data_IF_805988077718
#
_entry.id   IF_805988077718
#
_cell.length_a   1.000
_cell.length_b   1.000
_cell.length_c   1.000
_cell.angle_alpha   90.00
_cell.angle_beta   90.00
_cell.angle_gamma   90.00
#
_symmetry.space_group_name_H-M   'P 1'
#
loop_
_entity.id
_entity.type
_entity.pdbx_description
1 polymer ?
#
# COMPACT_ATOMS: atom_id res chain seq x y z
N UNK A 1 -8.50 1.70 3.88
CA UNK A 1 -9.71 2.39 4.86
C UNK A 1 -9.19 3.98 4.61
N UNK A 2 -10.59 4.77 4.81
CA UNK A 2 -10.60 5.59 4.93
C UNK A 2 -10.83 6.55 5.82
N UNK A 3 -10.26 8.23 6.14
CA UNK A 3 -10.61 8.75 7.53
C UNK A 3 -11.44 9.90 7.39
N UNK A 4 -11.62 9.82 8.71
CA UNK A 4 -12.95 10.88 9.19
C UNK A 4 -12.36 12.23 8.27
N UNK A 5 -12.01 12.67 7.54
CA UNK A 5 -11.33 13.81 7.25
C UNK A 5 -11.99 15.34 7.56
N UNK A 6 -13.48 15.30 7.40
CA UNK A 6 -14.47 16.49 8.32
C UNK A 6 -13.62 16.96 9.47
N UNK A 7 -14.01 15.71 10.57
CA UNK A 7 -13.46 15.84 11.73
C UNK A 7 -12.14 16.43 11.92
N UNK A 8 -10.92 15.58 11.44
CA UNK A 8 -9.85 16.30 11.32
C UNK A 8 -9.59 17.61 10.75
N UNK A 9 -10.50 18.09 9.76
CA UNK A 9 -10.54 19.52 9.33
C UNK A 9 -10.87 20.37 10.10
N UNK A 10 -11.77 19.90 11.21
CA UNK A 10 -12.85 20.63 12.13
C UNK A 10 -11.89 20.86 13.37
N UNK A 11 -11.04 19.92 13.82
CA UNK A 11 -9.82 20.23 14.89
C UNK A 11 -9.02 21.10 14.16
N UNK A 12 -8.50 20.74 13.14
CA UNK A 12 -6.92 21.29 12.74
C UNK A 12 -7.24 22.88 12.64
N UNK A 13 -8.74 23.24 11.73
CA UNK A 13 -9.20 24.32 11.77
C UNK A 13 -9.21 25.33 12.89
N UNK A 14 -9.64 25.18 14.06
CA UNK A 14 -9.81 25.47 15.31
C UNK A 14 -9.01 25.68 16.01
N UNK A 15 -7.86 24.99 15.44
CA UNK A 15 -6.49 25.45 15.94
C UNK A 15 -5.65 26.05 15.18
N UNK A 16 -5.92 26.87 13.75
CA UNK A 16 -5.35 27.77 13.04
C UNK A 16 -4.61 27.19 12.45
N UNK A 17 -4.31 25.68 11.85
CA UNK A 17 -3.79 24.92 11.16
C UNK A 17 -4.25 24.41 9.63
N UNK A 18 -3.81 24.09 8.69
CA UNK A 18 -4.32 23.58 7.65
C UNK A 18 -4.18 22.14 7.52
N UNK A 19 -5.51 21.38 7.10
CA UNK A 19 -5.11 20.68 6.46
C UNK A 19 -4.90 19.92 5.17
N UNK A 20 -3.80 19.41 4.82
CA UNK A 20 -3.33 19.13 3.97
C UNK A 20 -3.61 17.61 3.87
N UNK A 21 -3.98 16.91 2.86
CA UNK A 21 -4.43 15.63 2.71
C UNK A 21 -3.95 14.38 1.16
N UNK A 22 -3.05 13.78 1.42
CA UNK A 22 -2.82 12.52 0.64
C UNK A 22 -3.81 11.61 -0.02
N UNK A 23 -4.53 11.98 -0.92
CA UNK A 23 -5.41 11.12 -1.36
C UNK A 23 -4.87 10.37 -2.72
N UNK A 24 -3.59 10.29 -3.28
CA UNK A 24 -3.65 9.78 -4.07
C UNK A 24 -3.79 8.39 -4.75
N UNK A 25 -4.16 7.64 -3.88
CA UNK A 25 -5.82 6.84 -3.74
C UNK A 25 -6.62 6.69 -4.21
N UNK A 26 -7.52 8.27 -4.42
CA UNK A 26 -8.20 8.26 -3.94
C UNK A 26 -9.11 9.26 -5.15
N UNK A 27 -8.05 9.42 -6.02
CA UNK A 27 -8.61 10.12 -7.15
C UNK A 27 -10.05 9.72 -7.80
N UNK A 28 -10.56 8.84 -7.67
CA UNK A 28 -12.10 8.45 -8.01
C UNK A 28 -12.74 8.83 -7.01
N UNK A 29 -12.21 9.40 -5.62
CA UNK A 29 -13.70 9.71 -4.69
C UNK A 29 -14.80 10.77 -5.34
N UNK A 30 -15.57 10.68 -5.08
CA UNK A 30 -16.77 11.71 -4.66
C UNK A 30 -17.61 11.65 -6.29
N UNK A 31 -17.16 11.15 -7.35
CA UNK A 31 -18.19 10.74 -8.37
C UNK A 31 -19.43 9.66 -8.45
N UNK A 32 -19.61 9.14 -6.98
CA UNK A 32 -21.17 8.27 -7.32
C UNK A 32 -20.14 6.55 -6.97
N UNK A 33 -21.25 6.12 -7.13
CA UNK A 33 -21.06 4.49 -6.90
C UNK A 33 -20.87 3.88 -5.44
N UNK A 34 -21.11 4.87 -4.92
CA UNK A 34 -20.92 5.02 -3.33
C UNK A 34 -19.11 4.72 -2.63
N UNK A 35 -18.92 5.13 -3.81
CA UNK A 35 -17.48 5.39 -3.00
C UNK A 35 -17.48 6.35 -2.44
N UNK A 36 -16.18 6.55 -1.52
CA UNK A 36 -15.55 7.67 -0.27
C UNK A 36 -16.07 9.33 -1.10
N UNK A 37 -16.18 10.71 -0.34
CA UNK A 37 -16.20 11.33 -0.62
C UNK A 37 -14.95 12.12 -0.59
N UNK A 38 -14.40 13.23 -1.72
CA UNK A 38 -13.31 13.81 -1.80
C UNK A 38 -13.24 14.32 -0.82
N UNK A 39 -11.72 14.44 -0.42
CA UNK A 39 -11.02 15.19 0.45
C UNK A 39 -11.00 16.99 0.35
N UNK A 40 -11.24 17.39 -0.27
CA UNK A 40 -12.01 19.07 -0.44
C UNK A 40 -13.21 19.36 -0.24
N UNK A 41 -14.22 18.40 -0.71
CA UNK A 41 -15.73 18.51 -0.58
C UNK A 41 -15.80 18.31 1.18
N UNK A 42 -15.11 17.80 2.09
CA UNK A 42 -14.71 17.60 3.76
C UNK A 42 -13.90 18.74 4.14
N UNK A 43 -13.46 20.00 3.60
CA UNK A 43 -12.83 20.77 4.13
C UNK A 43 -11.76 20.74 4.38
N UNK A 44 -10.77 19.74 3.38
CA UNK A 44 -9.24 19.99 3.37
C UNK A 44 -9.20 21.27 2.27
N UNK A 45 -7.89 21.71 2.92
CA UNK A 45 -7.07 23.41 2.38
C UNK A 45 -6.76 23.04 1.08
N UNK A 46 -5.86 21.23 0.69
CA UNK A 46 -5.35 21.46 -0.59
C UNK A 46 -5.21 19.46 0.07
N UNK A 47 -5.25 18.75 -1.40
CA UNK A 47 -5.50 17.64 -1.46
C UNK A 47 -4.66 17.08 -2.98
N UNK A 48 -3.88 16.33 -2.63
CA UNK A 48 -2.97 15.53 -3.66
C UNK A 48 -3.65 14.52 -4.38
N UNK A 49 -4.12 14.12 -5.73
CA UNK A 49 -4.38 13.06 -6.03
C UNK A 49 -3.84 12.64 -7.56
N UNK A 50 -3.49 11.32 -7.28
CA UNK A 50 -2.85 10.49 -8.80
C UNK A 50 -3.77 10.15 -9.33
N UNK A 51 -4.31 10.90 -10.84
CA UNK A 51 -5.14 10.44 -11.37
C UNK A 51 -4.38 9.11 -11.83
N UNK A 52 -3.57 8.45 -12.09
CA UNK A 52 -3.23 7.16 -12.94
C UNK A 52 -3.39 6.10 -12.00
N UNK A 53 -3.56 6.30 -10.95
CA UNK A 53 -3.59 4.70 -10.05
C UNK A 53 -4.74 4.67 -10.01
N UNK A 54 -6.36 5.22 -10.28
CA UNK A 54 -7.77 4.71 -9.95
C UNK A 54 -8.46 5.41 -11.25
N UNK A 55 -8.00 5.97 -11.75
CA UNK A 55 -8.21 6.83 -13.09
C UNK A 55 -7.51 6.25 -14.56
N UNK A 56 -8.47 6.46 -15.63
CA UNK A 56 -7.73 6.34 -16.67
C UNK A 56 -7.03 7.43 -17.40
N UNK A 57 -5.81 7.87 -16.56
CA UNK A 57 -4.40 8.46 -16.97
C UNK A 57 -3.33 7.70 -17.24
N UNK A 58 -2.44 8.63 -17.48
CA UNK A 58 -1.05 8.25 -17.92
C UNK A 58 -0.49 7.77 -16.58
N UNK A 59 0.76 7.12 -16.69
CA UNK A 59 1.34 7.60 -15.49
C UNK A 59 2.20 8.34 -15.19
N UNK A 60 2.37 9.39 -14.02
CA UNK A 60 3.06 10.33 -13.65
C UNK A 60 2.26 11.42 -13.31
N UNK A 61 0.91 10.86 -13.86
CA UNK A 61 0.07 12.29 -13.92
C UNK A 61 -0.78 12.03 -12.26
N UNK A 62 -0.69 13.68 -11.86
CA UNK A 62 -1.33 14.03 -10.89
C UNK A 62 -1.84 15.03 -10.29
N UNK A 63 -2.61 15.53 -9.64
CA UNK A 63 -3.41 17.00 -9.35
C UNK A 63 -3.51 17.54 -8.29
N UNK A 64 -3.23 18.83 -7.81
CA UNK A 64 -3.17 19.66 -6.72
C UNK A 64 -3.95 20.23 -6.37
N UNK A 65 -4.94 19.74 -5.84
CA UNK A 65 -6.95 20.51 -5.63
C UNK A 65 -6.36 20.92 -4.46
N UNK A 66 -6.94 22.75 -4.51
CA UNK A 66 -6.85 23.98 -3.50
C UNK A 66 -8.29 23.99 -3.46
N UNK A 67 -8.57 23.30 -1.66
CA UNK A 67 -9.97 24.02 -1.19
C UNK A 67 -9.82 25.37 -0.48
N UNK A 68 -8.76 25.70 0.27
CA UNK A 68 -8.84 26.90 1.30
C UNK A 68 -7.56 27.66 1.45
N UNK A 69 -6.02 26.98 1.13
CA UNK A 69 -5.07 27.17 0.54
C UNK A 69 -5.04 28.25 -0.03
N UNK A 70 -4.46 29.68 -0.12
CA UNK A 70 -4.17 30.45 -1.03
C UNK A 70 -2.95 30.17 -2.33
N UNK A 71 -3.25 30.39 -3.30
CA UNK A 71 -2.80 30.12 -4.44
C UNK A 71 -1.16 30.12 -4.39
N UNK A 72 -1.14 31.80 -3.87
CA UNK A 72 0.32 32.28 -4.25
C UNK A 72 1.30 31.84 -2.98
N UNK A 73 1.10 30.78 -2.17
CA UNK A 73 1.82 30.35 -1.34
C UNK A 73 2.14 29.22 -2.18
N UNK A 74 1.44 28.39 -2.60
CA UNK A 74 1.68 26.58 -3.08
C UNK A 74 2.48 27.44 -4.42
N UNK A 75 2.13 28.01 -5.37
CA UNK A 75 2.69 28.62 -7.08
C UNK A 75 4.71 28.93 -6.98
N UNK A 76 4.97 29.25 -5.34
CA UNK A 76 6.72 29.06 -5.12
C UNK A 76 7.39 28.19 -5.18
N UNK A 77 6.61 27.67 -4.37
CA UNK A 77 7.08 25.84 -4.24
C UNK A 77 6.97 25.24 -5.37
N UNK A 78 5.85 25.07 -6.45
CA UNK A 78 5.80 24.40 -7.39
C UNK A 78 6.50 25.22 -8.24
N UNK A 79 6.96 26.52 -8.41
CA UNK A 79 7.98 27.05 -9.19
C UNK A 79 9.66 26.36 -8.71
N UNK A 80 9.51 25.70 -7.76
CA UNK A 80 10.74 25.18 -7.34
C UNK A 80 11.00 23.83 -7.27
N UNK A 81 9.67 23.08 -6.94
CA UNK A 81 9.91 21.69 -7.37
C UNK A 81 9.22 20.88 -8.44
N UNK A 82 8.69 21.55 -9.39
CA UNK A 82 7.73 21.07 -10.29
C UNK A 82 8.90 21.03 -11.00
N UNK A 83 9.08 20.56 -12.63
CA UNK A 83 9.27 20.77 -14.11
C UNK A 83 9.46 21.56 -14.87
N UNK A 84 10.49 22.88 -15.32
CA UNK A 84 10.30 23.68 -16.49
C UNK A 84 9.56 23.54 -17.33
N UNK A 85 9.89 22.01 -17.75
CA UNK A 85 9.20 21.57 -19.32
C UNK A 85 8.45 20.78 -19.07
N UNK A 86 6.86 20.84 -18.46
CA UNK A 86 5.89 20.13 -18.71
C UNK A 86 5.75 19.16 -19.68
N UNK A 87 5.61 18.06 -19.80
CA UNK A 87 4.97 16.68 -20.78
C UNK A 87 4.20 17.13 -21.54
N UNK A 88 3.51 17.68 -22.25
CA UNK A 88 2.39 18.13 -23.66
C UNK A 88 1.35 16.75 -23.48
N UNK A 89 2.27 15.45 -23.53
CA UNK A 89 1.49 14.48 -23.48
C UNK A 89 1.11 13.94 -22.38
N UNK A 90 1.55 13.89 -21.39
CA UNK A 90 1.12 13.66 -20.00
C UNK A 90 -0.08 14.92 -19.53
N UNK A 91 0.51 16.02 -19.99
CA UNK A 91 -1.19 17.16 -19.70
C UNK A 91 -2.32 16.89 -20.92
N UNK A 92 -2.02 16.21 -21.34
CA UNK A 92 -3.19 16.00 -23.20
C UNK A 92 -4.37 14.46 -22.17
N UNK A 93 -3.26 14.11 -21.77
CA UNK A 93 -3.51 12.72 -21.13
C UNK A 93 -4.33 12.67 -19.93
N UNK A 94 -4.05 14.00 -18.79
CA UNK A 94 -5.24 14.57 -17.72
C UNK A 94 -5.82 15.47 -18.37
N UNK A 95 -6.11 16.29 -19.47
CA UNK A 95 -7.37 16.34 -20.05
C UNK A 95 -8.27 15.31 -20.34
N UNK A 96 -7.63 14.66 -21.10
CA UNK A 96 -8.58 13.57 -21.77
C UNK A 96 -9.12 12.99 -20.75
N UNK A 97 -8.32 12.54 -19.42
CA UNK A 97 -9.54 11.59 -18.11
C UNK A 97 -10.19 12.78 -17.53
N UNK A 98 -10.08 13.95 -17.26
CA UNK A 98 -10.68 14.93 -16.71
C UNK A 98 -12.14 14.85 -17.47
N UNK A 99 -12.29 15.19 -18.80
CA UNK A 99 -13.15 14.87 -20.09
C UNK A 99 -14.09 13.76 -20.06
N UNK A 100 -13.35 12.39 -19.89
CA UNK A 100 -13.86 11.23 -19.88
C UNK A 100 -14.84 10.80 -18.56
N UNK A 101 -13.85 11.47 -17.80
CA UNK A 101 -14.96 11.19 -15.90
C UNK A 101 -15.92 11.88 -16.16
N UNK A 102 -16.21 13.38 -16.56
CA UNK A 102 -17.17 14.46 -16.46
C UNK A 102 -18.14 14.05 -17.24
N UNK A 103 -17.99 13.50 -18.50
CA UNK A 103 -19.25 12.66 -19.36
C UNK A 103 -19.41 11.36 -19.70
N UNK A 104 -18.74 10.65 -18.14
CA UNK A 104 -19.22 8.95 -18.11
C UNK A 104 -19.52 9.04 -16.84
N UNK A 105 -19.02 9.41 -15.62
CA UNK A 105 -19.04 9.00 -14.23
C UNK A 105 -20.03 8.07 -14.06
N UNK A 106 -21.29 8.99 -13.95
CA UNK A 106 -22.73 8.39 -13.42
C UNK A 106 -22.85 6.84 -13.91
N UNK A 107 -22.44 6.08 -15.38
CA UNK A 107 -22.50 5.40 -15.53
C UNK A 107 -21.52 4.15 -15.67
N UNK A 108 -19.98 4.93 -15.40
CA UNK A 108 -18.97 3.74 -15.10
C UNK A 108 -18.92 3.87 -14.00
N UNK A 109 -19.30 4.30 -12.98
CA UNK A 109 -18.66 4.46 -11.62
C UNK A 109 -19.81 3.20 -10.44
N UNK A 110 -21.30 3.24 -11.65
CA UNK A 110 -22.39 2.23 -11.01
C UNK A 110 -21.92 0.90 -11.97
N UNK A 111 -21.32 0.89 -13.00
CA UNK A 111 -20.62 -0.20 -13.77
C UNK A 111 -19.75 -1.02 -12.43
N UNK A 112 -19.00 0.03 -11.82
CA UNK A 112 -17.82 -0.29 -11.64
C UNK A 112 -18.07 -1.38 -9.98
N UNK A 113 -19.15 -0.28 -9.45
CA UNK A 113 -20.05 -0.83 -8.16
C UNK A 113 -20.40 -1.89 -8.25
N UNK A 114 -21.33 -1.67 -9.35
CA UNK A 114 -21.98 -3.68 -9.57
C UNK A 114 -21.02 -5.18 -10.29
N UNK A 115 -19.91 -4.53 -10.69
CA UNK A 115 -18.56 -5.10 -10.53
C UNK A 115 -18.21 -6.05 -9.44
N UNK A 116 -17.44 -4.56 -8.24
CA UNK A 116 -17.36 -5.36 -7.59
C UNK A 116 -18.21 -5.90 -6.14
N UNK A 117 -20.01 -5.58 -6.09
CA UNK A 117 -20.79 -6.35 -5.67
C UNK A 117 -21.22 -7.81 -6.03
N UNK A 118 -21.28 -7.93 -7.47
CA UNK A 118 -21.23 -9.47 -8.03
C UNK A 118 -19.41 -10.35 -7.96
N UNK A 119 -18.92 -9.86 -7.52
CA UNK A 119 -16.81 -10.17 -7.13
C UNK A 119 -17.48 -10.73 -5.87
N UNK A 120 -17.96 -9.41 -4.99
CA UNK A 120 -17.76 -10.21 -3.28
C UNK A 120 -18.52 -10.67 -3.09
N UNK A 121 -20.00 -11.01 -3.81
CA UNK A 121 -20.66 -12.17 -3.53
C UNK A 121 -20.29 -13.34 -4.13
N UNK A 122 -19.52 -13.51 -5.18
CA UNK A 122 -18.97 -14.81 -6.07
C UNK A 122 -17.73 -15.39 -4.55
N UNK A 123 -17.32 -14.30 -3.96
CA UNK A 123 -16.22 -15.05 -3.08
C UNK A 123 -16.52 -14.83 -1.90
N UNK A 124 -18.09 -14.97 -1.30
CA UNK A 124 -18.55 -14.92 -0.36
C UNK A 124 -18.23 -16.38 0.84
N UNK A 125 -17.94 -17.36 -0.15
CA UNK A 125 -18.04 -18.86 0.74
C UNK A 125 -16.51 -19.12 0.35
N UNK A 126 -15.51 -18.26 0.23
CA UNK A 126 -14.25 -18.62 0.82
C UNK A 126 -13.82 -18.93 1.95
N UNK A 127 -13.53 -19.98 2.35
CA UNK A 127 -12.87 -20.46 3.75
C UNK A 127 -11.79 -20.56 4.70
N UNK A 128 -10.37 -20.69 3.63
CA UNK A 128 -9.01 -20.33 3.63
C UNK A 128 -8.26 -18.80 3.71
N UNK A 129 -9.37 -18.46 2.13
CA UNK A 129 -9.00 -17.24 1.89
C UNK A 129 -9.91 -16.20 2.74
N UNK A 130 -10.00 -14.35 2.75
CA UNK A 130 -10.79 -14.13 3.07
C UNK A 130 -10.83 -12.39 2.65
N UNK A 131 -11.48 -12.11 1.64
CA UNK A 131 -11.67 -10.96 0.97
C UNK A 131 -12.31 -9.86 1.79
N UNK A 132 -11.97 -8.74 2.00
CA UNK A 132 -12.28 -7.91 2.95
C UNK A 132 -13.21 -6.67 2.44
N UNK A 133 -14.84 -6.56 3.28
CA UNK A 133 -15.25 -5.87 3.03
C UNK A 133 -16.04 -4.68 3.84
N UNK A 134 -16.34 -3.74 3.70
CA UNK A 134 -16.81 -2.16 4.54
C UNK A 134 -17.52 -2.92 6.00
N UNK A 135 -18.37 -4.21 5.12
CA UNK A 135 -19.26 -4.74 6.60
C UNK A 135 -18.37 -5.06 7.61
N UNK A 136 -16.88 -5.68 7.31
CA UNK A 136 -16.23 -6.60 8.17
C UNK A 136 -15.79 -5.64 9.45
N UNK A 137 -15.59 -4.16 9.00
CA UNK A 137 -15.53 -3.16 10.39
C UNK A 137 -16.52 -2.56 10.66
N UNK A 138 -16.57 -2.39 12.36
CA UNK A 138 -17.53 -1.58 13.77
C UNK A 138 -17.26 -0.26 12.92
N UNK A 139 -17.65 0.89 13.23
CA UNK A 139 -17.67 2.06 13.41
C UNK A 139 -16.44 2.65 13.93
N UNK A 140 -15.87 1.89 15.27
CA UNK A 140 -14.73 2.34 15.48
C UNK A 140 -13.73 1.95 15.32
N UNK A 141 -13.50 0.88 14.34
CA UNK A 141 -12.03 0.31 13.64
C UNK A 141 -12.31 1.13 12.26
N UNK A 142 -13.13 1.46 12.21
CA UNK A 142 -12.92 2.46 10.54
C UNK A 142 -14.00 3.46 9.95
N UNK A 143 -13.18 4.15 10.05
CA UNK A 143 -14.63 5.39 9.88
C UNK A 143 -15.23 5.35 8.24
N UNK A 144 -14.58 5.08 7.21
CA UNK A 144 -14.58 4.12 5.62
C UNK A 144 -14.11 3.51 5.56
N UNK A 145 -14.41 3.12 4.25
CA UNK A 145 -13.50 1.85 3.27
C UNK A 145 -13.83 2.09 1.65
N UNK A 146 -12.89 1.61 1.39
CA UNK A 146 -12.70 2.04 -0.25
C UNK A 146 -12.80 0.20 -0.94
N UNK A 147 -13.66 -0.36 -1.04
CA UNK A 147 -14.08 -1.28 -1.48
C UNK A 147 -13.22 -1.60 -3.18
N UNK A 148 -13.22 -0.15 -3.72
CA UNK A 148 -12.18 -0.62 -4.86
C UNK A 148 -10.98 -1.51 -4.67
N UNK A 149 -10.49 -1.13 -3.51
CA UNK A 149 -9.01 -1.91 -2.38
C UNK A 149 -9.41 -3.01 -2.38
N UNK A 150 -9.45 -3.91 -3.23
CA UNK A 150 -10.03 -5.48 -2.99
C UNK A 150 -8.96 -5.98 -2.05
N UNK A 151 -9.01 -6.23 -1.18
CA UNK A 151 -7.79 -7.06 -0.13
C UNK A 151 -8.30 -8.30 0.10
N UNK A 152 -7.24 -9.35 -0.02
CA UNK A 152 -7.57 -10.58 0.13
C UNK A 152 -6.49 -11.01 1.11
N UNK A 153 -6.96 -11.54 2.50
CA UNK A 153 -6.00 -12.12 3.34
C UNK A 153 -6.17 -13.65 3.25
N UNK A 154 -4.88 -14.52 3.01
CA UNK A 154 -4.54 -15.61 3.43
C UNK A 154 -4.57 -16.32 4.74
N UNK A 155 -5.23 -15.77 5.81
CA UNK A 155 -4.64 -16.08 6.84
C UNK A 155 -3.55 -17.11 7.19
N UNK A 156 -3.85 -18.24 7.59
CA UNK A 156 -2.27 -19.15 8.00
C UNK A 156 -2.50 -19.99 7.20
N UNK A 157 -2.78 -19.61 5.90
CA UNK A 157 -2.96 -20.63 4.79
C UNK A 157 -1.48 -20.28 3.63
N UNK A 158 -1.03 -19.42 3.68
CA UNK A 158 0.18 -18.98 3.18
C UNK A 158 0.18 -17.46 3.12
N UNK A 159 1.78 -17.31 2.55
CA UNK A 159 2.23 -15.78 2.90
C UNK A 159 1.37 -15.44 1.86
N UNK A 160 1.32 -13.64 1.55
CA UNK A 160 0.57 -12.53 0.52
C UNK A 160 1.40 -12.92 -0.59
N UNK A 161 3.03 -12.89 -0.30
CA UNK A 161 3.56 -12.86 -1.87
C UNK A 161 3.94 -14.24 -2.53
N UNK A 162 3.46 -15.21 -1.70
CA UNK A 162 2.80 -16.72 -2.10
C UNK A 162 1.83 -17.13 -3.31
N UNK A 163 0.79 -15.93 -2.77
CA UNK A 163 -0.81 -15.89 -2.98
C UNK A 163 -0.20 -14.65 -4.44
N UNK A 164 0.32 -13.67 -4.49
CA UNK A 164 0.84 -13.09 -5.75
C UNK A 164 1.17 -13.58 -6.70
N UNK A 165 2.62 -14.30 -6.16
CA UNK A 165 3.17 -15.35 -6.99
C UNK A 165 2.20 -16.20 -8.28
N UNK A 166 1.29 -16.74 -6.85
CA UNK A 166 0.31 -18.05 -7.66
C UNK A 166 -0.51 -17.16 -8.70
N UNK A 167 -1.01 -16.00 -8.22
CA UNK A 167 -2.34 -15.27 -8.98
C UNK A 167 -1.45 -15.13 -10.19
N UNK A 168 -0.33 -14.28 -10.20
CA UNK A 168 0.26 -14.04 -11.63
C UNK A 168 1.21 -15.22 -12.10
N UNK A 169 1.24 -16.08 -11.66
CA UNK A 169 2.31 -17.41 -12.88
C UNK A 169 1.06 -18.24 -13.77
N UNK A 170 0.45 -18.64 -12.70
CA UNK A 170 -0.84 -19.12 -12.83
C UNK A 170 -1.99 -18.99 -13.63
N UNK A 171 -2.86 -17.60 -13.22
CA UNK A 171 -3.86 -17.26 -13.89
C UNK A 171 -3.66 -16.27 -14.03
N UNK A 172 -2.34 -15.86 -14.75
CA UNK A 172 -2.02 -14.46 -15.33
C UNK A 172 -2.63 -13.13 -14.77
N UNK A 173 -2.99 -13.22 -13.71
CA UNK A 173 -3.24 -12.22 -12.81
C UNK A 173 -2.45 -11.18 -12.13
N UNK A 174 -2.12 -9.95 -12.66
CA UNK A 174 -1.28 -8.96 -12.06
C UNK A 174 -1.95 -8.17 -11.08
N UNK A 175 -1.58 -8.22 -9.78
CA UNK A 175 -2.50 -7.13 -8.44
C UNK A 175 -1.34 -6.57 -7.96
N UNK A 176 -1.87 -5.37 -7.26
CA UNK A 176 -1.08 -4.25 -7.00
C UNK A 176 0.32 -4.74 -6.15
N UNK A 177 0.00 -5.18 -5.13
CA UNK A 177 1.20 -5.96 -4.27
C UNK A 177 0.52 -6.57 -2.63
N UNK A 178 1.60 -6.85 -2.44
CA UNK A 178 1.58 -8.13 -1.26
C UNK A 178 2.18 -7.87 -0.02
N UNK A 179 1.64 -8.37 1.34
CA UNK A 179 2.26 -7.78 2.29
C UNK A 179 2.08 -8.61 3.78
N UNK A 180 2.62 -9.63 4.55
CA UNK A 180 2.76 -10.20 5.56
C UNK A 180 1.78 -11.45 4.78
N UNK A 181 0.27 -11.34 5.29
CA UNK A 181 -0.52 -12.39 4.82
C UNK A 181 -1.76 -11.37 3.95
N UNK A 182 -1.34 -10.92 3.27
CA UNK A 182 -2.58 -10.44 2.30
C UNK A 182 -2.13 -10.01 0.50
N UNK A 183 -2.65 -9.67 0.11
CA UNK A 183 -2.93 -8.98 -1.29
C UNK A 183 -3.63 -8.58 -1.34
N UNK A 184 -2.97 -6.93 -2.41
CA UNK A 184 -3.77 -6.01 -2.31
C UNK A 184 -4.07 -5.91 -4.27
N UNK A 185 -5.34 -5.80 -4.85
CA UNK A 185 -5.87 -5.91 -5.64
C UNK A 185 -6.54 -3.88 -6.06
N UNK A 186 -5.97 -3.37 -7.00
CA UNK A 186 -6.68 -2.15 -7.16
C UNK A 186 -7.98 -2.62 -8.67
N UNK A 187 -9.03 -2.14 -7.98
CA UNK A 187 -10.01 -2.16 -9.22
C UNK A 187 -10.25 -0.58 -9.93
N UNK A 188 -10.84 -0.41 -11.11
CA UNK A 188 -10.72 0.96 -11.50
C UNK A 188 -12.28 0.92 -12.61
N UNK A 189 -12.62 1.93 -12.65
CA UNK A 189 -13.62 2.27 -14.26
C UNK A 189 -13.20 1.30 -15.32
N UNK A 190 -11.86 1.13 -15.34
CA UNK A 190 -11.12 0.50 -17.19
C UNK A 190 -11.42 -1.04 -16.55
N UNK A 191 -11.86 -1.48 -15.47
CA UNK A 191 -11.97 -3.16 -15.89
C UNK A 191 -13.35 -3.57 -16.21
N UNK A 192 -12.76 -4.84 -16.75
CA UNK A 192 -13.90 -5.32 -16.87
C UNK A 192 -14.82 -6.37 -16.80
N UNK A 193 -16.01 -6.56 -16.50
CA UNK A 193 -16.63 -7.70 -16.26
C UNK A 193 -15.74 -9.12 -16.17
N UNK A 194 -15.09 -9.46 -17.35
CA UNK A 194 -13.89 -11.11 -17.30
C UNK A 194 -12.97 -10.61 -16.28
N UNK A 195 -12.16 -9.61 -16.55
CA UNK A 195 -11.41 -9.73 -15.14
C UNK A 195 -11.48 -9.69 -13.74
N UNK A 196 -12.45 -9.24 -13.66
CA UNK A 196 -13.26 -9.47 -12.26
C UNK A 196 -14.13 -10.96 -11.83
N UNK A 197 -14.14 -11.70 -12.83
CA UNK A 197 -14.90 -12.97 -12.93
C UNK A 197 -13.70 -14.03 -13.09
N UNK A 198 -11.90 -13.41 -13.70
CA UNK A 198 -11.07 -14.63 -13.26
C UNK A 198 -10.53 -14.30 -12.51
N UNK A 199 -10.46 -12.93 -11.23
CA UNK A 199 -10.43 -12.84 -10.43
C UNK A 199 -11.08 -14.25 -9.09
N UNK A 200 -12.35 -14.14 -9.13
CA UNK A 200 -12.41 -14.50 -8.64
C UNK A 200 -12.71 -16.27 -8.62
N UNK A 201 -12.75 -16.46 -10.53
CA UNK A 201 -12.89 -17.92 -10.14
C UNK A 201 -11.51 -18.59 -9.55
N UNK A 202 -10.29 -17.74 -9.94
CA UNK A 202 -8.77 -17.72 -9.15
C UNK A 202 -8.98 -18.24 -7.94
N UNK A 203 -9.38 -17.44 -6.85
CA UNK A 203 -9.80 -17.19 -5.77
C UNK A 203 -10.58 -18.73 -5.31
N UNK A 204 -11.26 -18.99 -5.62
CA UNK A 204 -12.51 -19.83 -5.64
C UNK A 204 -11.54 -21.15 -5.69
N UNK A 205 -10.82 -21.01 -6.60
CA UNK A 205 -10.33 -22.56 -6.98
C UNK A 205 -8.99 -23.14 -6.07
N UNK A 206 -8.12 -21.74 -5.67
CA UNK A 206 -7.45 -22.03 -4.53
C UNK A 206 -7.64 -22.21 -3.35
N UNK A 207 -8.91 -21.72 -2.72
CA UNK A 207 -9.55 -21.96 -1.81
C UNK A 207 -9.54 -23.66 -1.83
N UNK A 208 -10.89 -23.63 -3.07
CA UNK A 208 -10.65 -25.34 -2.97
C UNK A 208 -9.35 -26.51 -2.87
N UNK A 209 -8.60 -25.62 -3.15
CA UNK A 209 -6.64 -26.52 -3.20
C UNK A 209 -6.46 -26.28 -1.51
N UNK A 210 -6.60 -25.04 -1.22
CA UNK A 210 -6.10 -25.33 0.34
C UNK A 210 -6.65 -26.23 0.98
N UNK A 211 -8.24 -26.60 1.04
CA UNK A 211 -9.00 -27.23 1.90
C UNK A 211 -8.63 -28.76 1.62
N UNK A 212 -8.41 -28.79 -0.04
CA UNK A 212 -7.52 -30.36 0.24
C UNK A 212 -6.23 -30.38 1.05
N UNK A 213 -5.60 -29.32 1.26
CA UNK A 213 -4.15 -29.50 1.63
C UNK A 213 -4.38 -29.10 3.33
N UNK A 214 -5.67 -29.01 3.96
CA UNK A 214 -6.01 -28.01 5.25
C UNK A 214 -5.41 -28.71 6.21
N UNK A 215 -4.30 -29.79 6.42
CA UNK A 215 -3.86 -31.02 7.10
C UNK A 215 -2.39 -30.26 7.65
N UNK A 216 -1.88 -29.81 5.95
CA UNK A 216 -0.31 -29.89 6.11
C UNK A 216 -0.61 -28.78 4.81
N UNK A 217 0.18 -27.56 4.87
CA UNK A 217 0.33 -26.42 3.83
C UNK A 217 1.42 -26.46 3.70
N UNK A 218 2.54 -27.27 3.68
CA UNK A 218 4.14 -26.98 3.53
C UNK A 218 3.64 -28.30 2.27
N UNK A 219 2.78 -29.50 2.32
CA UNK A 219 2.56 -30.33 1.31
C UNK A 219 2.07 -29.47 0.05
N UNK A 220 1.32 -28.81 -0.05
CA UNK A 220 0.71 -27.68 -1.03
C UNK A 220 1.40 -26.85 -1.43
N UNK A 221 2.07 -26.21 -0.37
CA UNK A 221 3.28 -25.15 -0.68
C UNK A 221 4.87 -26.18 -1.66
N UNK A 222 5.29 -27.36 -1.49
CA UNK A 222 5.79 -28.20 -1.98
C UNK A 222 5.45 -28.41 -3.59
N UNK A 223 3.68 -28.99 -3.32
CA UNK A 223 3.35 -28.68 -5.33
C UNK A 223 3.43 -27.20 -6.19
N UNK A 224 3.05 -26.13 -5.43
CA UNK A 224 3.24 -24.86 -5.75
C UNK A 224 4.92 -25.19 -6.47
N UNK A 225 5.63 -25.29 -5.98
CA UNK A 225 7.08 -25.21 -5.80
C UNK A 225 7.70 -26.41 -6.96
N UNK A 226 7.00 -27.56 -6.89
CA UNK A 226 7.40 -28.70 -8.77
C UNK A 226 6.75 -28.20 -9.48
N UNK A 227 5.58 -27.53 -9.53
CA UNK A 227 4.80 -26.77 -10.53
C UNK A 227 5.72 -25.79 -11.11
N UNK A 228 6.65 -25.00 -10.46
CA UNK A 228 7.29 -23.93 -11.00
C UNK A 228 6.50 -22.32 -11.15
N UNK A 229 5.63 -22.66 -9.70
CA UNK A 229 4.90 -21.77 -9.79
C UNK A 229 5.38 -20.62 -8.28
N UNK A 230 6.28 -21.04 -7.18
CA UNK A 230 7.05 -20.51 -6.20
C UNK A 230 7.83 -20.57 -6.68
N UNK A 231 8.36 -19.84 -5.96
CA UNK A 231 10.55 -20.00 -5.86
C UNK A 231 11.44 -20.27 -4.49
N UNK A 232 10.36 -18.95 -3.93
CA UNK A 232 10.95 -18.86 -2.54
C UNK A 232 9.46 -19.06 -1.28
N UNK A 233 10.10 -19.90 -0.35
CA UNK A 233 8.98 -19.98 0.65
C UNK A 233 8.99 -18.84 1.58
N UNK A 234 8.24 -18.28 1.93
CA UNK A 234 7.80 -17.76 2.96
C UNK A 234 6.70 -17.61 4.21
N UNK A 235 6.91 -17.68 4.95
CA UNK A 235 5.96 -18.29 6.29
C UNK A 235 5.51 -16.99 6.65
N UNK A 236 3.90 -17.05 6.92
CA UNK A 236 2.94 -16.54 6.88
C UNK A 236 3.31 -15.48 8.62
N UNK A 237 3.23 -14.33 8.07
CA UNK A 237 3.66 -13.29 9.49
C UNK A 237 2.34 -12.48 9.53
N UNK A 238 1.84 -12.58 10.88
CA UNK A 238 1.18 -11.52 11.48
C UNK A 238 1.58 -10.81 11.68
N UNK A 239 1.73 -9.10 11.25
CA UNK A 239 2.03 -8.06 11.58
C UNK A 239 1.87 -7.68 12.60
N UNK A 240 2.99 -7.21 13.46
CA UNK A 240 2.06 -6.49 14.68
C UNK A 240 2.71 -5.18 14.68
N UNK A 241 1.63 -4.36 15.09
CA UNK A 241 2.04 -2.92 15.17
C UNK A 241 3.13 -2.76 16.36
N UNK A 242 3.35 -3.33 17.15
CA UNK A 242 4.70 -3.11 18.40
C UNK A 242 5.70 -2.87 17.61
N UNK A 243 5.84 -3.56 16.61
CA UNK A 243 7.32 -3.54 15.52
C UNK A 243 7.71 -1.48 15.37
N UNK A 244 6.43 -0.55 15.34
CA UNK A 244 6.63 0.78 15.48
C UNK A 244 6.90 1.48 17.31
N UNK A 245 8.21 1.51 17.06
CA UNK A 245 8.53 1.45 19.10
C UNK A 245 9.49 2.88 18.91
N UNK A 246 8.86 3.46 19.91
CA UNK A 246 9.74 4.75 20.03
C UNK A 246 11.39 4.60 20.55
N UNK A 247 11.95 4.88 19.64
CA UNK A 247 13.50 4.83 19.70
C UNK A 247 14.73 6.20 20.56
N UNK A 248 15.27 5.84 20.98
CA UNK A 248 16.30 6.36 21.71
C UNK A 248 16.73 7.82 20.86
N UNK A 249 16.21 8.80 20.20
CA UNK A 249 17.37 9.82 19.31
C UNK A 249 18.34 10.47 20.43
N UNK A 250 19.68 10.24 20.18
CA UNK A 250 20.91 10.24 20.30
C UNK A 250 21.76 11.90 19.46
N UNK A 251 21.36 12.01 18.10
CA UNK A 251 22.15 12.54 17.24
C UNK A 251 20.70 13.07 16.08
N UNK A 252 20.72 14.51 16.11
CA UNK A 252 19.87 15.35 15.31
C UNK A 252 20.13 14.85 13.78
N UNK A 253 18.40 14.30 13.38
CA UNK A 253 18.73 13.51 11.61
C UNK A 253 19.24 13.78 11.05
N UNK A 254 19.15 14.76 10.57
CA UNK A 254 20.69 15.50 9.45
C UNK A 254 21.84 15.35 10.00
N UNK A 255 22.35 15.42 11.07
CA UNK A 255 23.55 15.27 11.11
C UNK A 255 24.24 13.98 11.42
N UNK A 256 23.34 12.85 11.50
CA UNK A 256 22.75 11.83 11.49
C UNK A 256 22.86 10.98 10.16
N UNK A 257 22.27 11.69 9.56
CA UNK A 257 22.61 11.19 7.97
C UNK A 257 23.55 11.79 6.95
N UNK A 258 24.50 12.72 7.57
CA UNK A 258 25.48 13.47 6.57
C UNK A 258 26.85 13.04 7.46
N UNK A 259 27.00 11.96 8.21
CA UNK A 259 28.09 11.67 9.14
C UNK A 259 28.29 10.26 8.34
N UNK A 260 29.64 10.09 8.62
CA UNK A 260 30.41 8.79 7.87
C UNK A 260 29.73 8.09 8.44
N UNK A 261 29.52 6.68 7.29
CA UNK A 261 28.69 5.18 7.69
C UNK A 261 29.25 4.28 7.88
N UNK A 262 29.12 2.83 8.48
CA UNK A 262 29.37 1.76 8.26
C UNK A 262 28.38 0.86 8.25
N UNK A 263 28.61 -0.20 7.42
CA UNK A 263 27.59 -1.25 6.99
C UNK A 263 27.77 -2.20 8.06
N UNK A 264 27.53 -2.51 9.02
CA UNK A 264 27.41 -3.28 10.22
C UNK A 264 26.29 -4.69 9.87
N UNK A 265 26.89 -5.86 10.47
CA UNK A 265 26.07 -6.90 10.10
C UNK A 265 24.73 -6.94 11.17
N UNK A 266 23.93 -7.56 11.29
CA UNK A 266 22.62 -7.63 12.46
C UNK A 266 22.78 -7.86 13.82
N UNK A 267 23.77 -8.42 13.84
CA UNK A 267 24.25 -8.88 15.00
C UNK A 267 24.95 -8.11 15.71
N UNK A 268 25.68 -6.91 14.90
CA UNK A 268 26.34 -5.87 15.62
C UNK A 268 26.09 -4.54 15.45
N UNK A 269 24.07 -4.49 15.50
CA UNK A 269 23.87 -3.60 15.27
C UNK A 269 23.27 -2.95 15.95
N UNK A 270 22.88 -3.79 17.72
CA UNK A 270 22.19 -3.14 18.76
C UNK A 270 23.17 -2.22 19.47
N UNK A 271 22.69 -1.18 20.05
CA UNK A 271 23.36 -0.41 20.36
C UNK A 271 24.24 0.85 19.34
N UNK A 272 24.20 0.26 18.54
CA UNK A 272 25.10 1.58 17.04
C UNK A 272 23.34 2.61 17.35
N UNK A 273 23.79 3.68 16.99
CA UNK A 273 23.32 5.04 15.81
C UNK A 273 22.58 4.51 14.38
N UNK A 274 21.33 4.75 13.98
CA UNK A 274 21.31 4.64 12.89
C UNK A 274 21.63 5.68 12.23
N UNK A 275 22.60 5.45 10.45
CA UNK A 275 22.90 6.53 9.51
C UNK A 275 21.53 6.62 8.66
N UNK A 276 20.97 5.75 8.41
CA UNK A 276 19.87 5.20 7.34
C UNK A 276 18.31 5.45 8.16
N UNK A 277 17.52 5.61 7.42
CA UNK A 277 16.31 5.85 7.34
C UNK A 277 15.86 3.71 6.96
N UNK A 278 15.17 2.82 7.89
CA UNK A 278 14.67 1.72 7.85
C UNK A 278 13.06 1.52 7.42
N UNK A 279 12.92 0.92 6.42
CA UNK A 279 11.74 1.19 6.65
C UNK A 279 11.15 -0.01 5.76
N UNK A 280 9.41 -0.50 6.17
CA UNK A 280 9.07 -1.60 5.74
C UNK A 280 8.04 -1.11 4.12
N UNK A 281 7.85 -1.63 3.66
CA UNK A 281 6.92 -1.22 2.46
C UNK A 281 5.77 -2.15 2.27
N UNK A 282 4.61 -2.12 2.03
CA UNK A 282 3.83 -0.89 2.71
C UNK A 282 4.19 -0.93 3.97
N UNK A 283 3.43 0.53 4.94
CA UNK A 283 2.89 1.61 3.93
C UNK A 283 4.63 2.68 3.69
N UNK A 284 5.63 2.34 4.14
CA UNK A 284 6.71 3.20 4.00
C UNK A 284 7.12 3.83 5.45
N UNK A 285 6.24 3.68 6.15
CA UNK A 285 6.82 4.42 7.36
C UNK A 285 8.09 3.48 8.06
N UNK A 286 8.77 4.58 8.86
CA UNK A 286 10.09 4.36 8.98
C UNK A 286 9.68 3.68 11.02
N UNK A 287 10.77 2.52 10.81
CA UNK A 287 10.52 1.92 11.92
C UNK A 287 12.56 2.43 13.02
N UNK A 288 12.99 2.77 11.79
CA UNK A 288 13.97 3.62 12.64
C UNK A 288 14.37 4.78 12.03
N UNK A 289 14.85 6.21 12.66
CA UNK A 289 15.50 7.31 11.67
C UNK A 289 16.49 7.57 11.58
N UNK A 290 17.43 8.52 10.78
CA UNK A 290 18.65 8.56 11.64
C UNK A 290 18.98 9.15 12.70
N UNK A 291 19.85 8.68 13.72
CA UNK A 291 20.11 9.31 15.03
C UNK A 291 19.54 8.85 15.85
N UNK A 292 18.98 7.57 15.47
CA UNK A 292 18.13 6.61 16.52
C UNK A 292 18.65 5.62 16.85
N UNK A 293 18.74 5.17 18.37
CA UNK A 293 19.46 4.06 18.77
C UNK A 293 18.60 2.54 18.25
N UNK A 294 19.36 1.72 17.37
CA UNK A 294 19.03 0.67 17.02
C UNK A 294 19.27 -0.17 18.20
N UNK A 295 18.05 -1.36 18.73
CA UNK A 295 17.80 -2.17 19.81
C UNK A 295 17.77 -3.65 19.39
N UNK A 296 17.66 -4.51 20.05
CA UNK A 296 17.92 -6.23 19.82
C UNK A 296 16.50 -6.02 19.21
N UNK A 297 15.45 -5.45 19.47
CA UNK A 297 13.67 -6.28 19.40
C UNK A 297 13.18 -5.47 18.07
N UNK A 298 14.02 -4.37 17.48
CA UNK A 298 14.05 -3.54 15.99
C UNK A 298 14.64 -4.69 15.24
N UNK A 299 15.89 -5.30 15.26
CA UNK A 299 16.97 -5.73 14.37
C UNK A 299 15.87 -7.14 14.16
N UNK A 300 15.51 -8.06 15.25
CA UNK A 300 15.19 -9.15 15.27
C UNK A 300 13.78 -9.01 14.48
N UNK A 301 12.96 -8.00 14.79
CA UNK A 301 11.85 -7.51 14.23
C UNK A 301 11.66 -6.92 12.51
N UNK A 302 12.59 -6.37 12.02
CA UNK A 302 13.23 -6.01 10.59
C UNK A 302 13.72 -7.25 9.94
N UNK A 303 14.63 -8.03 10.71
CA UNK A 303 15.20 -9.38 9.90
C UNK A 303 13.95 -10.54 9.35
N UNK A 304 12.61 -10.55 10.66
CA UNK A 304 11.59 -11.76 10.76
C UNK A 304 10.88 -10.58 9.54
N UNK A 305 10.72 -9.58 9.24
CA UNK A 305 10.27 -8.81 8.34
C UNK A 305 10.73 -9.05 6.93
N UNK A 306 12.12 -8.77 6.75
CA UNK A 306 12.62 -9.65 5.49
C UNK A 306 12.19 -10.57 4.94
N UNK A 307 12.49 -11.65 6.60
CA UNK A 307 12.09 -13.47 5.95
C UNK A 307 11.03 -13.55 5.78
N UNK A 308 10.01 -12.71 6.02
CA UNK A 308 8.32 -12.82 5.56
C UNK A 308 8.25 -12.61 4.04
N UNK A 309 9.72 -11.59 3.44
CA UNK A 309 9.07 -11.39 2.29
C UNK A 309 8.42 -10.26 2.42
N UNK A 310 8.82 -9.53 3.03
CA UNK A 310 8.50 -7.71 3.37
C UNK A 310 9.48 -6.94 2.41
N UNK A 311 9.36 -5.89 1.87
CA UNK A 311 10.31 -5.50 0.72
C UNK A 311 10.90 -4.05 2.30
N UNK A 312 11.84 -3.98 2.75
CA UNK A 312 12.85 -3.40 3.74
C UNK A 312 13.75 -2.87 2.97
N UNK A 313 13.65 -1.33 3.34
CA UNK A 313 14.67 -0.17 2.58
C UNK A 313 15.64 -0.12 3.87
N UNK A 314 16.55 0.27 4.03
CA UNK A 314 18.06 0.63 4.22
C UNK A 314 18.92 -0.48 4.79
N UNK A 315 18.98 -1.39 4.47
CA UNK A 315 19.42 -3.02 4.66
C UNK A 315 20.38 -3.02 3.14
N UNK A 316 21.40 -3.84 3.49
CA UNK A 316 22.30 -3.94 2.56
C UNK A 316 22.24 -5.87 2.82
N UNK A 317 22.52 -6.83 1.67
CA UNK A 317 21.98 -8.03 1.72
C UNK A 317 23.59 -8.16 1.29
N UNK A 318 24.43 -9.34 2.14
CA UNK A 318 26.02 -9.65 1.66
C UNK A 318 25.63 -11.34 1.65
N UNK A 319 25.92 -11.69 0.09
CA UNK A 319 25.56 -12.68 -0.47
C UNK A 319 26.50 -13.54 -0.11
N UNK A 320 28.12 -13.30 0.34
CA UNK A 320 28.95 -14.00 0.57
C UNK A 320 28.99 -14.64 2.29
N UNK A 321 28.39 -13.51 2.97
CA UNK A 321 27.94 -14.07 4.24
C UNK A 321 26.66 -14.73 4.37
N UNK A 322 25.68 -14.54 3.53
CA UNK A 322 24.64 -14.72 3.77
C UNK A 322 23.61 -14.49 4.98
N UNK A 323 23.74 -12.88 4.75
CA UNK A 323 23.58 -11.86 5.91
C UNK A 323 23.45 -10.60 5.72
N UNK A 324 22.25 -9.67 6.43
CA UNK A 324 21.79 -8.81 6.06
C UNK A 324 22.88 -7.63 7.17
N UNK A 325 23.35 -6.56 6.76
CA UNK A 325 23.90 -5.58 7.04
C UNK A 325 22.92 -4.38 7.19
N UNK A 326 22.76 -3.32 8.31
CA UNK A 326 22.47 -2.22 8.68
C UNK A 326 23.65 -0.87 8.58
N UNK A 327 22.97 0.50 7.97
CA UNK A 327 23.66 1.45 8.06
C UNK A 327 23.68 1.89 9.30
N UNK A 328 24.90 2.32 10.10
CA UNK A 328 25.61 2.43 11.28
C UNK A 328 26.21 4.02 11.22
N UNK A 329 26.42 4.99 11.95
CA UNK A 329 27.40 6.20 12.13
C UNK A 329 28.42 5.78 12.83
N UNK A 330 29.50 6.10 11.96
CA UNK A 330 30.71 5.91 12.07
C UNK A 330 31.55 6.25 13.83
#
# INVERSE_FOLDING_TARGET
>A
MVSDVAAIASVAHAHGALLVVDEAHGAHFGFGGGFPQNAIALGADAVIVSLHKTLPAFTQTALLLLGGMREAAVEKFLGIYETSSPSYVLMTGIERCIHYVRDNKETVFAQLRSRLDRFYQKVSGLSHLNVVRKSDFSADEAYDFDESKIIIFTKEAMNGHTLLELLLKKYELQLEMAAGNYVLALASVMDTDEGFDRLADALIEIDSRLEKYKSDFEEFYDILKQEGVVHQFYFPVKMDTTIYQKLPAVMEMYDAYDADHQAVYAFKASGKVSGAFINIYPPGIPLVVPGEIMNDKLIDDVIKAVNSGLEVDGLYFDPDANMWKFVAVL
#
